data_IF_188899158704
#
_entry.id   IF_188899158704
#
_cell.length_a   1.000
_cell.length_b   1.000
_cell.length_c   1.000
_cell.angle_alpha   90.00
_cell.angle_beta   90.00
_cell.angle_gamma   90.00
#
_symmetry.space_group_name_H-M   'P 1'
#
loop_
_entity.id
_entity.type
_entity.pdbx_description
1 polymer ?
#
# COMPACT_ATOMS: atom_id res chain seq x y z
N UNK A 1 -1.87 23.19 -16.55
CA UNK A 1 -3.18 23.20 -15.81
C UNK A 1 -3.10 21.67 -15.36
N UNK A 2 -3.78 22.34 -13.92
CA UNK A 2 -3.98 20.83 -13.01
C UNK A 2 -5.11 20.47 -13.64
N UNK A 3 -4.48 19.15 -14.12
CA UNK A 3 -6.03 18.00 -14.54
C UNK A 3 -6.98 17.92 -13.18
N UNK A 4 -7.91 18.60 -13.18
CA UNK A 4 -8.95 18.16 -12.36
C UNK A 4 -9.38 16.35 -12.69
N UNK A 5 -9.17 16.35 -11.93
CA UNK A 5 -9.76 14.30 -11.75
C UNK A 5 -10.78 14.86 -10.97
N UNK A 6 -11.66 13.25 -12.02
CA UNK A 6 -13.05 13.32 -11.21
C UNK A 6 -13.17 13.39 -10.00
N UNK A 7 -13.42 13.54 -8.92
CA UNK A 7 -13.67 13.03 -7.27
C UNK A 7 -14.84 12.12 -7.33
N UNK A 8 -15.21 11.25 -6.93
CA UNK A 8 -16.19 10.07 -7.03
C UNK A 8 -16.61 10.11 -5.53
N UNK A 9 -15.87 10.15 -4.21
CA UNK A 9 -16.38 10.24 -2.90
C UNK A 9 -17.17 11.75 -2.63
N UNK A 10 -17.97 11.63 -1.83
CA UNK A 10 -18.53 13.00 -1.33
C UNK A 10 -17.98 13.70 -1.05
N UNK A 11 -18.42 15.44 -0.63
CA UNK A 11 -17.39 16.49 0.32
C UNK A 11 -18.41 16.32 1.81
N UNK A 12 -18.05 15.46 2.15
CA UNK A 12 -18.54 15.30 3.84
C UNK A 12 -17.09 15.69 4.66
N UNK A 13 -16.89 16.43 5.65
CA UNK A 13 -15.53 16.38 6.49
C UNK A 13 -15.49 15.23 7.16
N UNK A 14 -14.15 14.70 6.44
CA UNK A 14 -14.04 13.59 7.75
C UNK A 14 -14.21 13.93 9.51
N UNK A 15 -14.13 12.74 9.35
CA UNK A 15 -13.96 12.22 11.08
C UNK A 15 -13.08 12.83 12.18
N UNK A 16 -11.85 12.81 11.46
CA UNK A 16 -10.87 13.43 12.09
C UNK A 16 -10.39 14.92 10.93
N UNK A 17 -10.20 16.31 11.34
CA UNK A 17 -9.80 17.68 11.44
C UNK A 17 -8.77 18.06 11.95
N UNK A 18 -7.01 18.06 11.81
CA UNK A 18 -7.04 17.74 10.27
C UNK A 18 -6.94 16.19 10.22
N UNK A 19 -7.54 16.05 8.83
CA UNK A 19 -6.90 14.54 8.45
C UNK A 19 -5.67 13.93 7.97
N UNK A 20 -4.74 15.03 7.60
CA UNK A 20 -3.18 14.58 7.53
C UNK A 20 -2.54 15.61 7.97
N UNK A 21 -1.03 15.62 8.50
CA UNK A 21 0.12 16.21 8.67
C UNK A 21 1.10 15.68 8.27
N UNK A 22 2.33 16.72 8.65
CA UNK A 22 3.94 16.49 8.14
C UNK A 22 4.33 15.44 8.99
N UNK A 23 4.93 14.51 8.14
CA UNK A 23 5.98 13.76 9.22
C UNK A 23 7.33 13.82 8.71
N UNK A 24 7.89 13.00 9.82
CA UNK A 24 9.39 13.28 9.44
C UNK A 24 9.67 12.50 8.36
N UNK A 25 11.44 12.80 7.60
CA UNK A 25 11.91 12.17 6.47
C UNK A 25 12.52 11.29 6.92
N UNK A 26 13.01 11.11 8.47
CA UNK A 26 14.67 10.72 9.38
C UNK A 26 13.88 9.36 9.59
N UNK A 27 12.86 8.61 9.99
CA UNK A 27 12.22 8.08 10.92
C UNK A 27 10.52 7.39 10.10
N UNK A 28 10.63 6.18 9.69
CA UNK A 28 8.85 5.34 9.40
C UNK A 28 8.31 5.68 10.96
N UNK A 29 7.31 5.99 10.68
CA UNK A 29 6.53 5.59 12.03
C UNK A 29 4.85 5.12 11.41
N UNK A 30 4.46 4.70 12.17
CA UNK A 30 3.00 4.38 12.64
C UNK A 30 2.05 5.38 11.62
N UNK A 31 0.98 5.43 10.63
CA UNK A 31 0.34 6.67 10.52
C UNK A 31 1.17 7.12 8.80
N UNK A 32 2.41 6.88 8.88
CA UNK A 32 3.24 7.74 7.08
C UNK A 32 2.59 6.87 6.33
N UNK A 33 2.74 7.56 5.41
CA UNK A 33 2.27 7.16 4.06
C UNK A 33 3.68 7.37 3.17
N UNK A 34 3.82 6.15 2.56
CA UNK A 34 5.47 6.06 2.33
C UNK A 34 4.95 5.32 0.70
N UNK A 35 5.96 5.01 -0.02
CA UNK A 35 5.91 4.57 -1.25
C UNK A 35 6.51 2.26 -1.14
N UNK A 36 5.81 1.72 -1.45
CA UNK A 36 6.05 0.53 -1.29
C UNK A 36 6.24 -0.31 -2.69
N UNK A 37 7.06 -1.36 -3.21
CA UNK A 37 7.02 -1.88 -3.68
C UNK A 37 5.25 -3.05 -3.75
N UNK A 38 3.82 -2.70 -3.68
CA UNK A 38 3.26 -3.47 -3.59
C UNK A 38 3.20 -4.69 -4.53
N UNK A 39 3.43 -6.14 -3.51
CA UNK A 39 3.50 -7.44 -4.49
C UNK A 39 2.12 -7.49 -4.60
N UNK A 40 2.01 -8.26 -6.05
CA UNK A 40 1.07 -9.07 -6.28
C UNK A 40 1.35 -10.49 -6.41
N UNK A 41 0.16 -11.89 -5.94
CA UNK A 41 1.14 -12.92 -6.23
C UNK A 41 0.92 -13.06 -7.75
N UNK A 42 2.40 -13.70 -8.02
CA UNK A 42 2.52 -13.51 -9.23
C UNK A 42 1.78 -15.31 -10.11
N UNK A 43 0.83 -14.88 -11.17
CA UNK A 43 0.63 -16.05 -11.51
C UNK A 43 1.37 -17.45 -11.95
N UNK A 44 2.59 -16.73 -12.56
CA UNK A 44 3.69 -17.69 -12.67
C UNK A 44 4.89 -17.65 -11.90
N UNK A 45 5.82 -18.04 -11.70
CA UNK A 45 6.89 -18.27 -11.06
C UNK A 45 7.97 -17.36 -12.55
N UNK A 46 8.47 -16.60 -11.72
CA UNK A 46 9.11 -15.85 -12.38
C UNK A 46 11.00 -16.53 -11.70
N UNK A 47 11.74 -16.69 -12.49
CA UNK A 47 13.43 -16.46 -12.06
C UNK A 47 14.05 -15.85 -12.77
N UNK A 48 15.12 -15.33 -12.42
CA UNK A 48 16.15 -14.06 -12.59
C UNK A 48 17.03 -15.50 -14.02
N UNK A 49 17.34 -14.87 -14.69
CA UNK A 49 18.51 -15.50 -15.80
C UNK A 49 19.12 -14.74 -16.24
N UNK A 50 20.56 -15.21 -16.67
CA UNK A 50 21.35 -14.46 -17.55
C UNK A 50 20.80 -14.28 -19.16
N UNK A 51 21.07 -13.21 -19.33
CA UNK A 51 20.48 -13.47 -21.14
C UNK A 51 22.31 -14.03 -21.80
N UNK A 52 22.21 -15.06 -21.85
CA UNK A 52 23.16 -16.21 -22.60
C UNK A 52 24.33 -15.28 -23.88
N UNK A 53 23.66 -14.25 -24.36
CA UNK A 53 24.65 -13.77 -25.12
C UNK A 53 25.55 -12.58 -24.33
N UNK A 54 26.24 -12.82 -23.67
CA UNK A 54 27.90 -12.19 -23.16
C UNK A 54 28.18 -13.31 -22.28
N UNK A 55 28.87 -14.38 -22.85
CA UNK A 55 30.37 -14.51 -22.22
C UNK A 55 31.26 -13.93 -21.22
N UNK A 56 30.92 -13.20 -20.09
CA UNK A 56 31.62 -12.48 -19.46
C UNK A 56 32.37 -13.22 -18.07
N UNK A 57 33.29 -14.06 -17.54
CA UNK A 57 33.92 -14.37 -17.20
C UNK A 57 33.94 -13.72 -15.29
N UNK A 58 34.23 -12.24 -15.95
CA UNK A 58 34.07 -11.39 -14.70
C UNK A 58 33.02 -11.04 -14.21
N UNK A 59 31.78 -11.51 -14.81
CA UNK A 59 30.40 -11.19 -14.56
C UNK A 59 30.23 -9.28 -13.95
N UNK A 60 30.81 -8.71 -14.69
CA UNK A 60 30.79 -7.23 -15.07
C UNK A 60 29.64 -6.98 -16.02
N UNK A 61 29.15 -7.50 -16.94
CA UNK A 61 28.18 -7.27 -17.56
C UNK A 61 27.00 -8.48 -17.43
N UNK A 62 27.00 -8.20 -16.69
CA UNK A 62 26.14 -9.25 -16.54
C UNK A 62 23.97 -8.67 -16.98
N UNK A 63 23.71 -9.08 -17.90
CA UNK A 63 22.36 -8.63 -18.00
C UNK A 63 21.49 -9.57 -17.45
N UNK A 64 20.13 -9.10 -16.70
CA UNK A 64 19.44 -10.22 -15.81
C UNK A 64 18.05 -10.06 -17.40
N UNK A 65 17.69 -11.41 -17.20
CA UNK A 65 16.36 -11.44 -17.63
C UNK A 65 15.41 -12.02 -17.12
N UNK A 66 14.21 -11.59 -16.50
CA UNK A 66 12.82 -12.65 -15.83
C UNK A 66 12.23 -13.32 -17.06
N UNK A 67 12.86 -15.12 -16.35
CA UNK A 67 12.05 -15.69 -17.19
C UNK A 67 11.55 -16.56 -16.51
N UNK A 68 10.37 -17.28 -17.09
CA UNK A 68 9.29 -18.11 -16.25
C UNK A 68 9.73 -19.41 -15.99
N UNK A 69 9.88 -19.72 -15.01
CA UNK A 69 10.29 -21.09 -14.09
C UNK A 69 9.57 -22.48 -14.70
N UNK A 70 9.99 -23.13 -15.91
CA UNK A 70 9.54 -24.34 -16.27
C UNK A 70 10.47 -25.43 -15.59
N UNK A 71 9.67 -26.71 -15.05
CA UNK A 71 10.01 -27.57 -14.47
C UNK A 71 11.34 -28.21 -14.63
N UNK A 72 11.95 -28.25 -16.02
CA UNK A 72 13.02 -29.00 -16.15
C UNK A 72 14.45 -27.98 -16.54
N UNK A 73 14.42 -27.21 -16.68
CA UNK A 73 15.92 -26.74 -17.03
C UNK A 73 16.36 -26.40 -16.22
N UNK A 74 17.78 -26.59 -16.07
CA UNK A 74 19.00 -26.59 -15.56
C UNK A 74 19.93 -25.14 -16.00
N UNK A 75 19.78 -24.29 -14.96
CA UNK A 75 20.43 -22.71 -15.65
C UNK A 75 21.58 -22.90 -14.69
N UNK A 76 22.91 -21.97 -15.53
CA UNK A 76 24.01 -21.97 -15.41
C UNK A 76 23.81 -21.22 -13.72
N UNK A 77 24.70 -21.60 -13.09
CA UNK A 77 24.90 -20.84 -11.64
C UNK A 77 24.98 -19.55 -11.73
N UNK A 78 24.42 -18.45 -11.50
CA UNK A 78 24.75 -17.03 -10.79
C UNK A 78 25.95 -17.05 -9.80
N UNK A 79 27.47 -16.86 -10.16
CA UNK A 79 28.43 -17.54 -9.15
C UNK A 79 28.25 -16.23 -8.17
N UNK A 80 28.31 -14.82 -8.59
CA UNK A 80 28.09 -13.58 -7.53
C UNK A 80 26.56 -13.44 -6.74
N UNK A 81 25.83 -14.34 -6.91
CA UNK A 81 24.60 -14.57 -6.24
C UNK A 81 24.68 -15.95 -5.38
N UNK A 82 25.68 -16.46 -5.49
CA UNK A 82 26.40 -17.58 -4.18
C UNK A 82 25.19 -18.67 -4.53
N UNK A 83 24.55 -19.07 -5.55
CA UNK A 83 23.24 -20.00 -5.96
C UNK A 83 24.03 -21.34 -6.06
N UNK A 84 23.60 -22.26 -5.49
CA UNK A 84 24.27 -23.90 -6.02
C UNK A 84 23.57 -23.88 -7.61
N UNK A 85 24.05 -24.90 -8.34
CA UNK A 85 23.67 -25.39 -9.74
C UNK A 85 22.04 -25.82 -9.41
N UNK A 86 20.95 -25.94 -8.58
CA UNK A 86 19.66 -26.54 -8.16
C UNK A 86 18.63 -25.45 -7.82
N UNK A 87 19.51 -24.16 -7.40
CA UNK A 87 19.02 -22.53 -6.87
C UNK A 87 18.35 -21.93 -7.76
N UNK A 88 17.42 -21.26 -7.51
CA UNK A 88 16.81 -19.98 -8.16
C UNK A 88 16.71 -19.10 -7.68
N UNK A 89 16.88 -17.55 -7.84
CA UNK A 89 16.12 -16.63 -7.50
C UNK A 89 15.05 -16.17 -8.23
N UNK A 90 13.43 -16.66 -7.26
CA UNK A 90 12.31 -15.90 -7.57
C UNK A 90 12.82 -14.36 -7.23
N UNK A 91 11.69 -13.85 -8.56
CA UNK A 91 11.30 -12.74 -8.93
C UNK A 91 10.23 -12.25 -8.56
N UNK A 92 9.73 -11.91 -7.49
CA UNK A 92 8.14 -11.28 -7.08
C UNK A 92 8.32 -10.11 -8.33
N UNK A 93 6.91 -9.62 -8.95
CA UNK A 93 6.73 -8.41 -9.92
C UNK A 93 5.98 -7.45 -8.81
N UNK A 94 6.67 -6.42 -8.20
CA UNK A 94 5.45 -5.18 -7.30
C UNK A 94 5.55 -4.02 -8.65
N UNK A 95 4.26 -3.35 -8.23
CA UNK A 95 3.99 -1.97 -8.72
C UNK A 95 4.04 -0.83 -7.27
N UNK A 96 5.05 0.06 -7.36
CA UNK A 96 5.06 1.11 -6.17
C UNK A 96 3.73 1.91 -6.16
N UNK A 97 3.47 1.70 -4.86
CA UNK A 97 2.18 2.42 -4.45
C UNK A 97 2.09 3.31 -3.28
N UNK A 98 1.75 4.30 -3.10
CA UNK A 98 1.42 4.87 -1.66
C UNK A 98 0.66 3.94 -0.89
N UNK A 99 1.20 3.69 0.55
CA UNK A 99 0.91 2.64 1.56
C UNK A 99 0.66 3.59 3.08
N UNK A 100 -0.16 3.22 3.33
CA UNK A 100 -0.01 3.60 5.16
C UNK A 100 0.88 2.43 5.97
N UNK A 101 1.36 2.91 6.96
CA UNK A 101 2.59 2.39 7.53
C UNK A 101 1.11 1.87 8.94
N UNK A 102 1.34 0.93 9.20
CA UNK A 102 0.06 0.33 10.18
C UNK A 102 1.07 -0.08 11.89
N UNK A 103 1.86 -0.72 11.48
CA UNK A 103 3.33 -0.76 12.15
C UNK A 103 4.63 -1.41 11.69
N UNK A 104 5.52 -0.97 13.04
CA UNK A 104 7.29 -1.22 12.42
C UNK A 104 7.42 -2.00 13.42
N UNK A 105 8.56 -2.70 13.45
CA UNK A 105 9.44 -3.48 14.20
C UNK A 105 10.87 -3.68 13.85
N UNK A 106 11.83 -4.43 14.73
CA UNK A 106 13.05 -4.62 14.53
C UNK A 106 12.83 -6.55 14.41
N UNK A 107 13.32 -6.92 13.46
CA UNK A 107 12.92 -8.12 13.16
C UNK A 107 14.60 -8.79 13.04
N UNK A 108 15.09 -9.98 14.39
CA UNK A 108 16.48 -10.50 13.74
C UNK A 108 16.03 -11.27 13.35
N UNK A 109 16.83 -11.85 12.58
CA UNK A 109 17.53 -12.86 11.16
C UNK A 109 18.28 -13.84 12.21
N UNK A 110 18.52 -15.35 11.64
CA UNK A 110 18.73 -16.64 12.47
C UNK A 110 20.17 -15.97 12.55
N UNK A 111 21.16 -15.62 11.19
CA UNK A 111 22.28 -15.37 11.17
C UNK A 111 23.08 -13.56 11.92
N UNK A 112 22.24 -13.02 12.80
CA UNK A 112 22.23 -12.08 13.52
C UNK A 112 21.98 -10.68 13.15
N UNK A 113 21.59 -10.85 11.94
CA UNK A 113 20.74 -9.76 10.84
C UNK A 113 19.95 -8.59 11.58
N UNK A 114 20.55 -7.65 12.28
CA UNK A 114 18.54 -6.84 12.83
C UNK A 114 18.26 -5.83 11.11
N UNK A 115 17.30 -6.35 10.80
CA UNK A 115 16.64 -5.63 10.01
C UNK A 115 15.02 -5.25 10.55
N UNK A 116 14.56 -3.69 10.01
CA UNK A 116 13.56 -3.15 10.09
C UNK A 116 12.35 -3.60 9.73
N UNK A 117 11.58 -3.78 9.50
CA UNK A 117 10.41 -4.26 8.75
C UNK A 117 8.77 -3.58 9.41
N UNK A 118 8.00 -3.24 8.15
CA UNK A 118 6.95 -2.28 8.70
C UNK A 118 5.30 -3.08 7.97
N UNK A 119 3.91 -3.27 8.67
CA UNK A 119 3.12 -4.03 7.84
C UNK A 119 2.56 -2.59 7.51
N UNK A 120 1.75 -2.64 5.94
CA UNK A 120 1.89 -1.41 5.48
C UNK A 120 -0.02 -1.48 4.48
N UNK A 121 -0.56 -1.01 4.34
CA UNK A 121 -1.75 -0.53 4.00
C UNK A 121 -1.87 -0.16 2.53
N UNK A 122 -1.45 -0.94 1.42
CA UNK A 122 -1.16 0.11 0.13
C UNK A 122 -2.71 0.30 -0.32
N UNK A 123 -2.29 1.42 -0.95
CA UNK A 123 -3.36 2.38 -1.53
C UNK A 123 -3.88 2.60 -2.61
N UNK A 124 -5.16 2.53 -3.55
CA UNK A 124 -5.69 2.72 -4.78
C UNK A 124 -6.27 3.96 -4.83
N UNK A 125 -5.45 4.54 -6.00
CA UNK A 125 -6.26 5.90 -6.26
C UNK A 125 -7.91 5.60 -7.22
N UNK A 126 -8.91 5.89 -6.60
CA UNK A 126 -10.30 6.17 -7.15
C UNK A 126 -10.48 6.29 -8.93
N UNK A 127 -9.64 7.45 -9.07
CA UNK A 127 -9.59 7.82 -10.59
C UNK A 127 -10.00 7.19 -11.72
N UNK A 128 -9.88 5.97 -11.55
CA UNK A 128 -10.14 5.12 -12.85
C UNK A 128 -11.59 4.60 -13.19
N UNK A 129 -12.18 4.51 -14.58
CA UNK A 129 -13.19 4.32 -15.09
C UNK A 129 -14.05 3.19 -14.53
N UNK A 130 -13.56 2.30 -14.11
CA UNK A 130 -13.60 0.91 -13.79
C UNK A 130 -14.41 1.16 -12.19
N UNK A 131 -13.86 2.09 -11.48
CA UNK A 131 -14.57 2.22 -10.40
C UNK A 131 -15.47 3.23 -10.17
N UNK A 132 -17.17 2.37 -9.55
CA UNK A 132 -18.40 3.61 -9.64
C UNK A 132 -17.93 4.40 -8.62
N UNK A 133 -18.61 5.12 -8.79
CA UNK A 133 -19.11 6.28 -7.93
C UNK A 133 -19.85 5.48 -6.42
N UNK A 134 -20.93 4.64 -7.03
CA UNK A 134 -21.26 4.50 -5.39
C UNK A 134 -20.69 3.23 -5.27
N UNK A 135 -19.30 2.48 -6.00
CA UNK A 135 -18.66 1.55 -4.80
C UNK A 135 -17.66 3.01 -3.92
N UNK A 136 -17.41 4.05 -4.58
CA UNK A 136 -16.78 4.85 -3.70
C UNK A 136 -17.33 5.15 -2.56
N UNK A 137 -18.60 6.07 -2.66
CA UNK A 137 -19.31 6.32 -1.35
C UNK A 137 -19.22 5.21 -0.44
N UNK A 138 -20.11 3.84 -0.73
CA UNK A 138 -20.21 2.30 0.00
C UNK A 138 -18.75 2.63 0.74
N UNK A 139 -17.82 2.24 0.70
CA UNK A 139 -16.00 2.50 0.84
C UNK A 139 -16.51 3.80 1.98
N UNK A 140 -16.76 5.07 1.36
CA UNK A 140 -16.98 6.56 2.45
C UNK A 140 -17.57 6.15 3.46
N UNK A 141 -18.55 5.61 3.19
CA UNK A 141 -19.89 4.98 4.55
C UNK A 141 -19.66 3.89 5.44
N UNK A 142 -18.35 3.34 5.00
CA UNK A 142 -17.49 2.13 5.84
C UNK A 142 -18.53 0.81 5.55
N UNK A 143 -19.02 1.20 4.29
CA UNK A 143 -20.02 -0.32 4.42
C UNK A 143 -19.22 -1.62 3.88
N UNK A 144 -17.83 -1.56 3.47
CA UNK A 144 -17.04 -2.38 2.99
C UNK A 144 -15.86 -2.73 4.32
N UNK A 145 -16.11 -3.61 4.96
CA UNK A 145 -15.17 -3.52 5.98
C UNK A 145 -13.33 -3.51 5.62
N UNK A 146 -13.08 -4.46 4.74
CA UNK A 146 -11.94 -4.71 3.76
C UNK A 146 -10.96 -3.16 3.06
N UNK A 147 -12.28 -2.15 3.07
CA UNK A 147 -11.95 -1.34 2.17
C UNK A 147 -11.95 0.27 3.62
N UNK A 148 -10.75 1.02 3.54
CA UNK A 148 -10.65 2.40 4.14
C UNK A 148 -10.70 3.56 3.04
N UNK A 149 -11.47 4.41 3.14
CA UNK A 149 -12.02 5.62 2.25
C UNK A 149 -10.65 6.60 2.61
N UNK A 150 -9.64 7.21 1.81
CA UNK A 150 -9.10 7.86 2.55
C UNK A 150 -9.02 9.78 1.56
N UNK A 151 -9.82 10.76 2.03
CA UNK A 151 -9.85 11.85 1.51
C UNK A 151 -8.73 12.81 0.87
N UNK A 152 -9.19 13.18 -0.67
CA UNK A 152 -7.92 13.66 -1.55
C UNK A 152 -7.12 14.99 -0.53
N UNK A 153 -5.94 15.29 -0.80
CA UNK A 153 -5.50 16.49 0.04
C UNK A 153 -4.38 16.95 -1.08
N UNK A 154 -5.28 18.19 -1.59
CA UNK A 154 -3.92 18.89 -2.62
C UNK A 154 -2.81 19.42 -1.88
N UNK A 155 -3.05 19.68 -0.55
CA UNK A 155 -1.98 20.43 0.17
C UNK A 155 -0.90 19.02 0.76
N UNK A 156 -1.34 18.30 0.80
CA UNK A 156 -0.12 16.97 0.38
C UNK A 156 -0.16 16.41 -0.39
N UNK A 157 -0.38 16.55 -1.55
CA UNK A 157 -0.40 15.99 -2.79
C UNK A 157 -1.12 14.48 -2.76
N UNK A 158 -2.24 14.42 -2.11
CA UNK A 158 -3.21 12.99 -1.80
C UNK A 158 -3.90 12.44 -2.62
N UNK A 159 -4.01 12.17 -3.46
CA UNK A 159 -5.29 11.61 -4.67
C UNK A 159 -6.66 10.85 -3.94
N UNK A 160 -7.68 11.00 -4.18
CA UNK A 160 -8.77 10.18 -3.56
C UNK A 160 -8.42 8.57 -3.75
N UNK A 161 -7.99 7.91 -2.74
CA UNK A 161 -7.91 6.82 -2.50
C UNK A 161 -8.48 5.96 -2.25
N UNK A 162 -8.65 4.53 -2.01
CA UNK A 162 -8.49 3.42 -1.11
C UNK A 162 -7.51 2.75 -0.42
N UNK A 163 -8.11 2.75 0.69
CA UNK A 163 -7.09 1.47 1.40
C UNK A 163 -7.47 0.28 1.33
N UNK A 164 -6.78 -1.00 1.06
CA UNK A 164 -7.43 -2.19 1.12
C UNK A 164 -6.68 -3.44 1.73
N UNK A 165 -7.28 -3.59 3.14
CA UNK A 165 -6.79 -4.14 4.09
C UNK A 165 -6.61 -5.66 3.78
N UNK A 166 -7.13 -5.93 3.22
CA UNK A 166 -6.82 -7.38 2.33
C UNK A 166 -5.51 -7.51 1.73
N UNK A 167 -4.82 -6.51 1.49
CA UNK A 167 -3.78 -6.28 0.47
C UNK A 167 -2.50 -6.38 1.34
N UNK A 168 -2.81 -6.08 3.13
CA UNK A 168 -1.47 -5.98 3.90
C UNK A 168 -1.01 -6.68 3.67
N UNK A 169 0.59 -5.96 4.24
CA UNK A 169 2.14 -6.90 3.83
C UNK A 169 3.01 -6.44 4.15
N UNK A 170 3.72 -6.89 4.72
CA UNK A 170 5.35 -6.78 5.33
C UNK A 170 6.20 -6.54 4.16
N UNK A 171 7.00 -5.41 5.13
CA UNK A 171 7.71 -4.52 3.17
C UNK A 171 9.11 -4.40 4.59
N UNK A 172 10.09 -4.90 3.77
CA UNK A 172 11.35 -4.52 4.65
C UNK A 172 11.87 -3.10 4.71
N UNK A 173 12.35 -2.28 5.46
CA UNK A 173 12.43 -0.94 5.73
C UNK A 173 13.37 0.02 5.03
N UNK A 174 14.29 -1.00 4.42
CA UNK A 174 15.02 -0.39 3.27
C UNK A 174 14.06 -0.32 2.04
N UNK A 175 13.41 -0.45 1.48
CA UNK A 175 12.44 -0.88 0.00
C UNK A 175 11.28 0.15 0.05
N UNK A 176 10.96 0.49 1.70
CA UNK A 176 10.11 1.75 1.76
C UNK A 176 10.55 3.78 1.37
N UNK A 177 10.00 3.89 0.57
CA UNK A 177 10.37 5.57 0.12
C UNK A 177 9.36 6.54 0.88
N UNK A 178 9.60 7.31 1.36
CA UNK A 178 8.76 8.19 1.93
C UNK A 178 8.15 9.02 0.86
N UNK A 179 6.59 9.29 0.83
CA UNK A 179 5.80 10.06 0.57
C UNK A 179 5.69 11.70 0.72
N UNK A 180 6.68 12.44 -0.32
CA UNK A 180 7.11 13.79 -0.06
C UNK A 180 5.84 14.63 -0.35
N UNK A 181 5.90 15.59 0.48
CA UNK A 181 5.34 17.18 -0.44
C UNK A 181 6.44 17.92 0.09
N UNK A 182 7.28 18.59 -1.22
CA UNK A 182 8.31 19.20 -0.56
C UNK A 182 9.33 18.66 -0.18
N UNK A 183 9.89 19.51 1.31
CA UNK A 183 10.59 18.41 2.16
C UNK A 183 10.15 17.92 3.22
N UNK A 184 9.10 17.66 3.15
CA UNK A 184 8.47 17.09 4.66
C UNK A 184 7.79 15.50 3.72
N UNK A 185 8.10 14.45 4.50
CA UNK A 185 6.86 13.11 4.94
C UNK A 185 5.62 13.91 4.71
N UNK A 186 4.54 12.72 4.79
CA UNK A 186 3.24 12.85 5.02
C UNK A 186 2.79 11.70 5.70
N UNK A 187 2.06 12.00 7.37
CA UNK A 187 1.29 11.10 7.82
C UNK A 187 -0.44 11.20 7.80
N UNK A 188 -0.78 10.52 8.10
CA UNK A 188 -2.28 11.12 8.67
C UNK A 188 -1.95 11.41 10.29
N UNK A 189 -3.16 12.28 10.97
CA UNK A 189 -2.90 12.76 12.07
C UNK A 189 -3.52 11.50 13.08
N UNK A 190 -2.76 11.61 14.00
CA UNK A 190 -3.11 10.71 15.11
C UNK A 190 -4.72 10.11 15.46
N UNK A 191 -5.66 10.95 15.39
CA UNK A 191 -6.89 10.76 14.86
C UNK A 191 -7.45 9.97 14.07
N UNK A 192 -7.03 10.45 12.93
CA UNK A 192 -7.19 9.62 11.38
C UNK A 192 -7.21 8.45 11.33
N UNK A 193 -5.54 8.44 11.94
CA UNK A 193 -5.47 6.96 11.95
C UNK A 193 -5.66 6.24 12.87
N UNK A 194 -6.57 6.52 13.71
CA UNK A 194 -7.09 5.82 14.79
C UNK A 194 -8.57 5.36 14.26
N UNK A 195 -8.81 5.60 13.24
CA UNK A 195 -10.02 5.15 12.90
C UNK A 195 -9.90 4.51 11.75
N UNK A 196 -8.70 4.31 11.59
CA UNK A 196 -7.92 3.28 10.33
C UNK A 196 -7.61 1.84 11.15
N UNK A 197 -6.97 2.56 12.16
CA UNK A 197 -7.21 1.06 13.27
C UNK A 197 -8.59 0.51 13.40
N UNK A 198 -9.04 1.25 13.64
CA UNK A 198 -10.69 0.59 14.30
C UNK A 198 -10.66 -0.11 13.07
N UNK A 199 -10.94 0.81 11.77
CA UNK A 199 -11.67 -0.15 10.97
C UNK A 199 -10.79 -1.27 10.62
N UNK A 200 -9.70 -1.38 10.91
CA UNK A 200 -8.82 -2.49 10.56
C UNK A 200 -9.19 -3.53 11.83
N UNK A 201 -9.26 -3.59 12.89
CA UNK A 201 -9.44 -3.95 13.96
C UNK A 201 -11.21 -4.85 13.47
N UNK A 202 -11.78 -4.10 12.98
CA UNK A 202 -13.25 -4.44 12.12
C UNK A 202 -13.13 -5.32 11.42
N UNK A 203 -12.46 -5.51 10.21
CA UNK A 203 -11.98 -6.46 9.20
C UNK A 203 -11.70 -7.30 9.52
N UNK A 204 -10.47 -7.85 10.71
CA UNK A 204 -9.78 -8.73 11.27
C UNK A 204 -10.83 -9.62 12.54
N UNK A 205 -11.83 -9.32 12.65
CA UNK A 205 -13.01 -9.76 13.53
C UNK A 205 -13.01 -9.53 14.75
N UNK A 206 -12.01 -8.06 15.20
CA UNK A 206 -12.03 -7.59 16.83
C UNK A 206 -13.07 -7.14 16.70
N UNK A 207 -12.93 -7.51 18.05
CA UNK A 207 -14.25 -5.86 18.63
C UNK A 207 -13.75 -4.37 19.30
N UNK A 208 -14.03 -3.49 18.73
CA UNK A 208 -13.86 -2.12 18.83
C UNK A 208 -14.30 -1.77 20.11
N UNK A 209 -14.08 -0.89 20.56
CA UNK A 209 -15.29 0.57 21.59
C UNK A 209 -16.42 0.78 21.19
N UNK A 210 -17.72 0.64 21.80
CA UNK A 210 -19.12 0.77 21.25
C UNK A 210 -18.90 2.50 20.58
N UNK A 211 -18.48 3.20 21.35
CA UNK A 211 -17.87 5.14 21.02
C UNK A 211 -17.82 4.79 19.54
N UNK A 212 -16.81 4.07 19.08
CA UNK A 212 -15.89 4.05 18.32
C UNK A 212 -16.96 3.89 16.86
N UNK A 213 -17.56 2.18 17.12
CA UNK A 213 -18.57 1.62 16.04
C UNK A 213 -19.64 2.58 16.07
N UNK A 214 -19.89 3.38 17.09
CA UNK A 214 -21.34 4.10 16.64
C UNK A 214 -20.79 5.89 16.20
N UNK A 215 -19.78 6.02 16.19
CA UNK A 215 -19.30 7.30 15.33
C UNK A 215 -19.48 6.67 13.65
N UNK A 216 -18.51 5.49 13.60
CA UNK A 216 -18.23 5.23 12.28
C UNK A 216 -19.38 4.97 11.59
N UNK A 217 -20.47 4.38 12.45
CA UNK A 217 -21.99 3.93 11.47
C UNK A 217 -23.02 5.49 11.20
N UNK A 218 -22.74 6.37 12.22
CA UNK A 218 -23.47 7.61 11.82
C UNK A 218 -22.90 8.33 10.96
N UNK A 219 -21.31 8.13 10.55
CA UNK A 219 -20.62 8.91 9.83
C UNK A 219 -21.33 8.29 8.25
N UNK A 220 -21.10 6.87 8.38
CA UNK A 220 -21.80 5.95 7.33
C UNK A 220 -23.48 6.48 7.32
N UNK A 221 -23.86 6.38 7.94
CA UNK A 221 -25.23 6.97 7.64
C UNK A 221 -25.28 8.25 6.92
N UNK A 222 -24.81 9.66 7.43
CA UNK A 222 -24.55 10.78 7.02
C UNK A 222 -24.35 10.70 5.07
N UNK A 223 -23.06 9.78 4.95
CA UNK A 223 -22.35 9.69 3.80
C UNK A 223 -23.79 9.00 2.61
N UNK A 224 -24.70 7.89 3.26
CA UNK A 224 -25.48 7.31 2.49
C UNK A 224 -27.11 8.28 1.88
N UNK A 225 -27.30 9.01 3.51
CA UNK A 225 -28.30 10.21 3.10
C UNK A 225 -27.52 11.33 2.05
N UNK A 226 -27.06 11.85 2.20
CA UNK A 226 -26.20 12.67 0.91
C UNK A 226 -26.33 12.60 -0.28
N UNK A 227 -25.87 11.38 -0.54
CA UNK A 227 -25.90 10.05 -1.74
C UNK A 227 -27.20 10.07 -2.16
N UNK A 228 -27.92 9.64 -1.34
CA UNK A 228 -29.26 10.00 -2.00
C UNK A 228 -30.55 11.27 -2.02
N UNK A 229 -29.50 12.06 -1.90
CA UNK A 229 -30.36 13.48 -2.20
C UNK A 229 -29.92 14.12 -3.45
N UNK A 230 -28.52 13.50 -3.57
CA UNK A 230 -27.61 14.00 -5.10
C UNK A 230 -28.15 13.39 -5.97
N UNK A 231 -28.63 11.93 -6.07
CA UNK A 231 -29.37 10.84 -6.61
C UNK A 231 -30.62 10.91 -6.97
N UNK A 232 -31.66 11.21 -6.12
CA UNK A 232 -32.91 11.45 -5.96
C UNK A 232 -33.25 12.48 -6.26
N UNK A 233 -32.75 13.81 -6.11
CA UNK A 233 -33.11 15.10 -7.16
C UNK A 233 -32.67 15.25 -8.26
#
# INVERSE_FOLDING_TARGET
MPTIHPRKGLDIPPLADPFYELASLTETLPGDIVQIPSLYPNRHKYVLDIAKNRYDPTESLLEFLLRPMEVAERAFPIQRLGLASDEYYFAVKGKMRPAIVVTGGEVQWAAGMQEKIFLCIPLYTVDKPKISQKFVVRVQANQYPAYFYLFPSATFGIQESIARFELLQVVHGRALRPHTTGHAGVSLSDEAFGWVKAHLCKFLGCTIPKQLDDDLMAYGELVIEEYRRLVGG
#
